data_IF_990559060518
#
_entry.id   IF_990559060518
#
_cell.length_a   1.000
_cell.length_b   1.000
_cell.length_c   1.000
_cell.angle_alpha   90.00
_cell.angle_beta   90.00
_cell.angle_gamma   90.00
#
_symmetry.space_group_name_H-M   'P 1'
#
loop_
_entity.id
_entity.type
_entity.pdbx_description
1 polymer ?
#
# COMPACT_ATOMS: atom_id res chain seq x y z
N UNK A 1 40.43 -39.00 2.42
CA UNK A 1 40.29 -38.33 0.62
C UNK A 1 39.83 -39.78 -0.25
N UNK A 2 40.50 -40.88 0.31
CA UNK A 2 40.37 -42.02 -0.40
C UNK A 2 38.84 -42.48 -0.49
N UNK A 3 38.29 -42.80 0.43
CA UNK A 3 36.94 -43.21 0.71
C UNK A 3 35.72 -41.55 -0.34
N UNK A 4 36.17 -40.81 0.11
CA UNK A 4 35.38 -39.20 -0.90
C UNK A 4 35.63 -39.69 -2.44
N UNK A 5 36.78 -39.89 -2.90
CA UNK A 5 36.88 -40.51 -4.21
C UNK A 5 36.14 -41.84 -4.65
N UNK A 6 36.02 -42.82 -3.74
CA UNK A 6 35.08 -44.02 -3.99
C UNK A 6 33.98 -43.57 -4.27
N UNK A 7 33.20 -42.80 -3.53
CA UNK A 7 31.56 -42.63 -2.95
C UNK A 7 31.58 -41.75 -4.48
N UNK A 8 32.71 -40.78 -4.68
CA UNK A 8 32.16 -39.62 -6.09
C UNK A 8 32.06 -41.05 -7.41
N UNK A 9 33.13 -41.89 -7.34
CA UNK A 9 33.51 -42.66 -8.28
C UNK A 9 31.88 -43.64 -8.39
N UNK A 10 31.88 -44.32 -7.47
CA UNK A 10 30.57 -44.87 -7.80
C UNK A 10 29.02 -44.47 -8.22
N UNK A 11 28.87 -42.97 -7.09
CA UNK A 11 27.94 -42.38 -7.57
C UNK A 11 27.75 -41.84 -9.64
N UNK A 12 28.98 -41.17 -9.80
CA UNK A 12 29.17 -41.07 -11.39
C UNK A 12 29.10 -42.30 -12.17
N UNK A 13 29.48 -43.50 -11.51
CA UNK A 13 29.73 -44.84 -12.29
C UNK A 13 27.29 -45.19 -12.76
N UNK A 14 26.86 -44.92 -11.53
CA UNK A 14 25.55 -44.81 -11.70
C UNK A 14 24.91 -44.05 -12.96
N UNK A 15 25.56 -42.92 -12.94
CA UNK A 15 24.42 -41.86 -13.82
C UNK A 15 25.14 -42.02 -15.10
N UNK A 16 26.42 -43.39 -15.61
CA UNK A 16 26.47 -43.69 -16.95
C UNK A 16 25.19 -44.60 -17.34
N UNK A 17 24.86 -45.78 -17.03
CA UNK A 17 23.59 -46.68 -16.88
C UNK A 17 22.69 -46.29 -16.23
N UNK A 18 21.68 -45.21 -15.96
CA UNK A 18 20.34 -44.89 -15.64
C UNK A 18 19.73 -44.44 -16.89
N UNK A 19 18.77 -45.15 -17.19
CA UNK A 19 17.98 -45.60 -18.51
C UNK A 19 17.61 -44.08 -18.70
N UNK A 20 16.84 -43.08 -17.70
CA UNK A 20 16.52 -42.11 -17.93
C UNK A 20 17.87 -40.76 -16.88
N UNK A 21 17.66 -39.22 -17.86
CA UNK A 21 18.77 -38.22 -17.42
C UNK A 21 18.15 -36.66 -17.52
N UNK A 22 18.80 -35.82 -16.88
CA UNK A 22 17.91 -34.54 -16.91
C UNK A 22 18.05 -34.07 -18.84
N UNK A 23 17.41 -33.73 -19.33
CA UNK A 23 17.58 -33.22 -20.40
C UNK A 23 17.32 -34.42 -21.83
N UNK A 24 17.46 -35.51 -21.15
CA UNK A 24 16.64 -37.07 -22.47
C UNK A 24 15.70 -36.49 -22.91
N UNK A 25 15.32 -36.68 -23.86
CA UNK A 25 14.30 -37.29 -24.31
C UNK A 25 13.45 -38.41 -23.92
N UNK A 26 11.75 -38.42 -23.53
CA UNK A 26 11.20 -39.13 -23.26
C UNK A 26 10.75 -40.19 -23.58
N UNK A 27 10.86 -40.06 -24.75
CA UNK A 27 10.30 -40.83 -25.67
C UNK A 27 11.39 -42.20 -25.88
N UNK A 28 12.71 -41.18 -25.77
CA UNK A 28 13.85 -42.26 -25.97
C UNK A 28 14.42 -43.20 -24.74
N UNK A 29 13.98 -42.60 -23.65
CA UNK A 29 14.17 -43.37 -22.17
C UNK A 29 13.22 -44.21 -22.46
N UNK A 30 12.10 -43.71 -22.81
CA UNK A 30 10.87 -45.37 -23.07
C UNK A 30 10.76 -46.60 -23.86
N UNK A 31 11.98 -45.96 -24.62
CA UNK A 31 12.29 -47.17 -25.53
C UNK A 31 13.44 -48.20 -25.03
N UNK A 32 13.85 -47.44 -24.60
CA UNK A 32 15.44 -48.00 -23.75
C UNK A 32 14.58 -48.99 -22.65
N UNK A 33 13.83 -48.33 -21.78
CA UNK A 33 12.49 -49.23 -20.77
C UNK A 33 12.19 -50.21 -21.16
N UNK A 34 11.34 -50.34 -22.27
CA UNK A 34 10.83 -51.16 -23.43
C UNK A 34 11.34 -52.41 -23.55
N UNK A 35 12.76 -52.03 -24.34
CA UNK A 35 14.06 -52.95 -24.61
C UNK A 35 14.48 -53.55 -23.45
N UNK A 36 14.47 -53.04 -22.40
CA UNK A 36 14.90 -53.64 -20.79
C UNK A 36 13.84 -54.93 -20.65
N UNK A 37 12.57 -54.06 -20.41
CA UNK A 37 11.56 -55.15 -20.25
C UNK A 37 11.76 -56.26 -21.54
N UNK A 38 11.54 -56.37 -22.46
CA UNK A 38 12.02 -57.66 -23.27
C UNK A 38 13.25 -58.56 -23.56
N UNK A 39 14.34 -58.09 -22.43
CA UNK A 39 15.51 -58.18 -22.65
C UNK A 39 15.96 -59.11 -21.32
N UNK A 40 15.41 -58.53 -20.03
CA UNK A 40 15.16 -59.03 -18.55
C UNK A 40 13.73 -58.38 -18.01
N UNK A 41 12.74 -59.37 -18.49
CA UNK A 41 11.88 -58.89 -17.33
C UNK A 41 11.68 -58.75 -16.30
N UNK A 42 12.41 -58.90 -15.45
CA UNK A 42 12.64 -59.50 -14.26
C UNK A 42 13.74 -58.17 -13.15
N UNK A 43 14.05 -57.76 -14.28
CA UNK A 43 15.22 -56.53 -13.47
C UNK A 43 14.65 -55.37 -12.36
N UNK A 44 15.31 -55.54 -11.52
CA UNK A 44 15.34 -54.83 -10.61
C UNK A 44 15.13 -53.25 -11.20
N UNK A 45 15.57 -52.48 -11.95
CA UNK A 45 15.65 -51.70 -12.83
C UNK A 45 14.17 -50.74 -13.20
N UNK A 46 13.37 -51.93 -13.61
CA UNK A 46 12.21 -51.91 -13.85
C UNK A 46 11.00 -51.07 -12.93
N UNK A 47 11.54 -51.73 -11.74
CA UNK A 47 10.78 -51.44 -10.67
C UNK A 47 11.02 -49.84 -10.13
N UNK A 48 12.57 -49.88 -10.21
CA UNK A 48 12.79 -48.74 -9.87
C UNK A 48 12.84 -47.17 -10.77
N UNK A 49 13.15 -47.41 -11.97
CA UNK A 49 13.43 -46.20 -12.86
C UNK A 49 11.77 -46.26 -13.94
N UNK A 50 11.19 -47.31 -14.08
CA UNK A 50 10.05 -47.28 -14.59
C UNK A 50 8.86 -46.48 -14.47
N UNK A 51 8.62 -46.35 -13.09
CA UNK A 51 7.27 -45.01 -13.04
C UNK A 51 7.88 -43.95 -13.08
N UNK A 52 8.84 -43.75 -12.94
CA UNK A 52 9.48 -41.73 -12.85
C UNK A 52 9.51 -42.03 -14.38
N UNK A 53 10.12 -42.80 -15.17
CA UNK A 53 10.31 -42.38 -17.18
C UNK A 53 8.51 -42.47 -17.50
N UNK A 54 7.98 -43.45 -17.05
CA UNK A 54 6.37 -43.29 -17.60
C UNK A 54 5.37 -41.84 -16.85
N UNK A 55 6.05 -41.45 -15.82
CA UNK A 55 5.69 -40.46 -15.11
C UNK A 55 6.30 -39.06 -16.24
N UNK A 56 7.41 -39.02 -16.46
CA UNK A 56 8.00 -38.26 -17.06
C UNK A 56 7.45 -37.88 -18.84
N UNK A 57 7.69 -38.76 -19.61
CA UNK A 57 6.58 -39.03 -20.39
C UNK A 57 5.43 -38.19 -20.38
N UNK A 58 4.74 -38.88 -19.94
CA UNK A 58 3.60 -38.50 -19.68
C UNK A 58 3.15 -36.66 -19.70
N UNK A 59 4.10 -36.33 -18.48
CA UNK A 59 4.33 -34.73 -17.88
C UNK A 59 4.32 -33.91 -19.34
N UNK A 60 5.27 -34.66 -20.21
CA UNK A 60 5.69 -34.07 -20.88
C UNK A 60 5.32 -33.80 -22.54
N UNK A 61 3.52 -35.00 -22.36
CA UNK A 61 2.78 -34.40 -23.30
C UNK A 61 2.08 -33.19 -23.16
N UNK A 62 2.63 -32.12 -21.53
CA UNK A 62 1.82 -31.16 -21.47
C UNK A 62 2.62 -29.84 -22.36
N UNK A 63 2.43 -29.20 -22.91
CA UNK A 63 3.12 -28.03 -23.62
C UNK A 63 3.73 -27.27 -22.49
N UNK A 64 3.28 -27.27 -21.73
CA UNK A 64 3.81 -25.82 -20.78
C UNK A 64 4.45 -26.76 -19.42
N UNK A 65 4.71 -27.59 -19.51
CA UNK A 65 5.24 -28.75 -18.36
C UNK A 65 6.66 -29.19 -19.42
N UNK A 66 6.67 -29.47 -20.69
CA UNK A 66 7.47 -30.08 -20.83
C UNK A 66 8.64 -29.63 -21.14
N UNK A 67 9.38 -28.53 -21.38
CA UNK A 67 10.54 -27.80 -21.15
C UNK A 67 11.17 -27.76 -19.59
N UNK A 68 10.35 -28.21 -18.64
CA UNK A 68 10.61 -28.26 -17.06
C UNK A 68 11.10 -29.79 -16.87
N UNK A 69 9.96 -30.51 -17.46
CA UNK A 69 9.59 -31.98 -17.12
C UNK A 69 10.98 -32.39 -17.60
N UNK A 70 11.44 -32.16 -18.80
CA UNK A 70 12.60 -32.77 -19.40
C UNK A 70 13.83 -32.16 -19.05
N UNK A 71 13.56 -31.25 -18.45
CA UNK A 71 15.18 -30.77 -17.83
C UNK A 71 15.09 -31.08 -16.36
N UNK A 72 14.58 -31.45 -16.26
CA UNK A 72 14.09 -31.79 -14.45
C UNK A 72 14.36 -30.07 -13.78
N UNK A 73 14.17 -29.52 -14.47
CA UNK A 73 13.87 -28.21 -13.50
C UNK A 73 12.85 -27.99 -12.57
N UNK A 74 12.97 -27.85 -11.28
CA UNK A 74 12.10 -27.50 -10.60
C UNK A 74 11.56 -26.15 -10.49
N UNK A 75 12.19 -25.08 -10.18
CA UNK A 75 11.70 -23.86 -10.20
C UNK A 75 11.24 -23.16 -11.90
N UNK A 76 11.91 -23.65 -13.25
CA UNK A 76 10.90 -23.53 -13.64
C UNK A 76 9.68 -23.96 -13.59
N UNK A 77 9.62 -25.21 -13.15
CA UNK A 77 8.09 -25.81 -13.30
C UNK A 77 6.33 -25.31 -12.42
N UNK A 78 7.48 -24.61 -11.03
CA UNK A 78 7.02 -23.87 -10.41
C UNK A 78 6.18 -22.57 -11.10
N UNK A 79 7.16 -21.89 -11.95
CA UNK A 79 7.68 -20.34 -12.71
C UNK A 79 5.95 -20.81 -13.25
N UNK A 80 6.43 -21.80 -14.43
CA UNK A 80 5.27 -22.28 -15.50
C UNK A 80 4.02 -22.39 -14.56
N UNK A 81 3.94 -23.17 -13.55
CA UNK A 81 2.09 -22.93 -12.66
C UNK A 81 1.72 -21.90 -12.43
N UNK A 82 3.00 -21.01 -11.89
CA UNK A 82 2.17 -19.94 -11.42
C UNK A 82 1.68 -18.73 -12.81
N UNK A 83 2.39 -18.83 -13.88
CA UNK A 83 1.19 -18.49 -15.20
C UNK A 83 0.26 -19.15 -15.42
N UNK A 84 0.30 -19.97 -15.86
CA UNK A 84 -1.17 -21.25 -16.35
C UNK A 84 -2.22 -21.06 -15.53
N UNK A 85 -3.37 -20.57 -16.82
CA UNK A 85 -4.53 -21.17 -16.24
C UNK A 85 -4.99 -22.76 -16.67
N UNK A 86 -5.74 -23.05 -15.17
CA UNK A 86 -6.16 -24.19 -15.33
C UNK A 86 -7.21 -24.39 -14.42
N UNK A 87 -8.64 -25.12 -15.40
CA UNK A 87 -9.62 -25.19 -14.64
C UNK A 87 -10.49 -26.15 -15.98
N UNK A 88 -11.11 -27.10 -15.21
CA UNK A 88 -10.51 -27.71 -13.58
C UNK A 88 -9.36 -28.37 -13.36
N UNK A 89 -8.76 -28.38 -12.46
CA UNK A 89 -7.70 -29.47 -11.85
C UNK A 89 -7.17 -30.57 -12.85
N UNK A 90 -5.96 -30.69 -12.87
CA UNK A 90 -5.20 -31.47 -13.61
C UNK A 90 -5.00 -32.49 -12.37
N UNK A 91 -5.32 -34.31 -12.68
CA UNK A 91 -4.43 -35.04 -11.25
C UNK A 91 -3.50 -35.72 -12.10
N UNK A 92 -2.98 -34.89 -11.59
CA UNK A 92 -1.48 -35.54 -11.57
C UNK A 92 -0.22 -35.56 -10.48
N UNK A 93 -0.50 -35.41 -8.91
CA UNK A 93 -0.31 -35.60 -8.11
C UNK A 93 1.10 -36.76 -8.13
N UNK A 94 0.96 -38.05 -8.64
CA UNK A 94 1.77 -38.90 -8.57
C UNK A 94 3.30 -39.05 -9.62
N UNK A 95 2.39 -38.44 -10.70
CA UNK A 95 3.67 -38.27 -11.46
C UNK A 95 4.26 -37.05 -10.92
N UNK A 96 3.76 -35.59 -10.88
CA UNK A 96 4.90 -35.05 -10.42
C UNK A 96 5.83 -35.12 -9.11
N UNK A 97 5.24 -35.97 -8.23
CA UNK A 97 5.92 -36.33 -7.26
C UNK A 97 7.49 -37.50 -7.62
N UNK A 98 6.82 -38.09 -8.51
CA UNK A 98 7.72 -39.15 -9.38
C UNK A 98 8.90 -38.16 -9.44
N UNK A 99 8.26 -36.96 -10.36
CA UNK A 99 9.68 -36.35 -11.21
C UNK A 99 10.37 -35.48 -10.42
N UNK A 100 9.38 -34.49 -9.54
CA UNK A 100 9.86 -33.29 -8.89
C UNK A 100 9.68 -33.42 -7.15
N UNK A 101 10.60 -34.42 -6.67
CA UNK A 101 10.67 -35.26 -5.63
C UNK A 101 10.68 -34.06 -4.06
N UNK A 102 11.37 -32.82 -4.69
CA UNK A 102 11.62 -31.21 -3.85
C UNK A 102 10.32 -30.74 -3.58
N UNK A 103 8.77 -31.18 -4.29
CA UNK A 103 7.61 -30.98 -3.82
C UNK A 103 7.47 -31.27 -2.33
N UNK A 104 7.30 -32.43 -2.19
CA UNK A 104 7.25 -33.57 -0.81
C UNK A 104 7.92 -32.54 0.03
N UNK A 105 9.00 -31.55 0.24
CA UNK A 105 10.08 -30.61 1.22
C UNK A 105 8.92 -29.61 1.31
N UNK A 106 8.43 -28.87 0.07
CA UNK A 106 8.00 -27.43 0.05
C UNK A 106 6.60 -27.47 0.83
N UNK A 107 5.79 -28.95 0.57
CA UNK A 107 5.07 -29.11 1.42
C UNK A 107 5.21 -29.28 2.88
N UNK A 108 5.73 -30.03 3.23
CA UNK A 108 6.09 -30.56 4.54
C UNK A 108 6.84 -28.83 5.35
N UNK A 109 7.58 -28.07 4.86
CA UNK A 109 7.51 -26.33 5.19
C UNK A 109 6.65 -26.02 5.71
N UNK A 110 5.56 -25.92 4.63
CA UNK A 110 3.82 -25.24 4.57
C UNK A 110 3.34 -26.04 5.71
N UNK A 111 3.13 -26.95 5.74
CA UNK A 111 2.40 -28.19 7.24
C UNK A 111 2.91 -27.78 8.28
N UNK A 112 4.42 -27.38 8.56
CA UNK A 112 5.13 -27.07 9.59
C UNK A 112 5.28 -25.74 9.78
N UNK A 113 4.05 -24.91 9.32
CA UNK A 113 4.05 -23.36 9.91
C UNK A 113 5.22 -22.51 8.80
N UNK A 114 5.70 -23.04 7.93
CA UNK A 114 7.00 -22.03 7.66
C UNK A 114 5.99 -21.61 6.05
N UNK A 115 5.88 -20.10 5.98
CA UNK A 115 5.02 -19.47 4.68
C UNK A 115 5.44 -18.95 3.63
N UNK A 116 7.24 -18.92 4.20
CA UNK A 116 7.98 -18.25 3.32
C UNK A 116 7.75 -18.60 1.27
N UNK A 117 7.47 -19.54 1.31
CA UNK A 117 7.61 -20.46 -0.22
C UNK A 117 5.72 -20.11 -0.53
N UNK A 118 5.19 -19.64 0.43
CA UNK A 118 3.62 -19.67 -0.19
C UNK A 118 3.49 -19.21 -1.60
N UNK A 119 3.95 -18.23 -2.17
CA UNK A 119 3.52 -17.94 -3.50
C UNK A 119 3.33 -19.37 -4.56
N UNK A 120 4.85 -20.28 -4.27
CA UNK A 120 4.53 -21.79 -4.70
C UNK A 120 3.71 -22.55 -4.52
N UNK A 121 3.13 -22.66 -3.11
CA UNK A 121 2.49 -23.55 -2.30
C UNK A 121 1.39 -23.28 -3.13
N UNK A 122 0.66 -22.29 -2.87
CA UNK A 122 -0.89 -21.75 -4.04
C UNK A 122 -0.97 -21.93 -5.10
N UNK A 123 -0.11 -22.55 -5.82
CA UNK A 123 -0.21 -23.17 -7.62
C UNK A 123 -0.30 -24.70 -7.61
N UNK A 124 -0.37 -25.48 -6.48
CA UNK A 124 -0.06 -26.86 -6.66
C UNK A 124 -1.28 -27.39 -6.42
N UNK A 125 -2.24 -26.77 -6.23
CA UNK A 125 -3.95 -27.11 -6.69
C UNK A 125 -3.96 -27.63 -7.88
N UNK A 126 -3.18 -26.74 -9.17
CA UNK A 126 -3.63 -26.90 -10.06
C UNK A 126 -2.83 -28.62 -10.74
N UNK A 127 -2.55 -28.94 -10.56
CA UNK A 127 -1.92 -30.69 -10.67
C UNK A 127 -2.45 -31.35 -9.58
N UNK A 128 -3.94 -30.84 -8.72
CA UNK A 128 -4.23 -32.18 -8.02
C UNK A 128 -3.58 -32.04 -6.46
N UNK A 129 -2.84 -31.42 -6.15
CA UNK A 129 -2.59 -31.21 -4.67
C UNK A 129 -3.29 -30.54 -3.71
N UNK A 130 -3.76 -31.50 -2.52
CA UNK A 130 -5.04 -31.33 -1.72
C UNK A 130 -4.29 -31.04 -0.33
N UNK A 131 -3.97 -30.24 0.16
CA UNK A 131 -2.91 -29.81 1.53
C UNK A 131 -3.79 -29.38 2.58
N UNK A 132 -3.53 -29.97 3.98
CA UNK A 132 -3.70 -29.19 5.14
C UNK A 132 -3.06 -27.82 5.86
N UNK A 133 -3.69 -26.88 5.77
CA UNK A 133 -3.16 -25.88 6.74
C UNK A 133 -2.57 -26.14 8.09
N UNK A 134 -1.45 -25.40 8.59
CA UNK A 134 -0.97 -25.77 10.11
C UNK A 134 -2.04 -24.88 10.59
N UNK A 135 -2.38 -25.01 12.20
CA UNK A 135 -2.88 -24.23 13.02
C UNK A 135 -2.17 -22.39 12.99
N UNK A 136 -2.75 -21.38 12.80
CA UNK A 136 -2.39 -20.01 12.45
C UNK A 136 -2.04 -19.46 11.23
N UNK A 137 -2.34 -20.17 10.44
CA UNK A 137 -2.47 -19.70 9.39
C UNK A 137 -3.33 -18.79 8.75
N UNK A 138 -4.43 -18.79 8.79
CA UNK A 138 -5.69 -18.26 8.98
C UNK A 138 -5.37 -16.81 9.53
N UNK A 139 -4.84 -16.66 10.47
CA UNK A 139 -4.34 -15.83 11.59
C UNK A 139 -2.93 -15.11 10.48
N UNK A 140 -2.14 -15.91 9.88
CA UNK A 140 -1.16 -15.40 9.47
C UNK A 140 -1.15 -14.82 7.93
N UNK A 141 -2.25 -15.47 7.23
CA UNK A 141 -2.70 -14.88 5.83
C UNK A 141 -3.78 -13.59 6.28
N UNK A 142 -4.65 -13.73 7.55
CA UNK A 142 -5.22 -11.92 7.02
C UNK A 142 -4.08 -10.75 7.61
N UNK A 143 -3.21 -10.97 8.38
CA UNK A 143 -2.16 -10.29 8.65
C UNK A 143 -1.28 -9.84 7.59
N UNK A 144 -1.18 -11.28 6.69
CA UNK A 144 0.15 -10.33 5.67
C UNK A 144 -1.12 -10.20 4.49
N UNK A 145 -2.16 -10.32 4.57
CA UNK A 145 -3.04 -9.80 3.24
C UNK A 145 -3.64 -8.28 3.66
N UNK A 146 -3.65 -7.88 4.84
CA UNK A 146 -4.01 -6.68 5.44
C UNK A 146 -2.23 -5.97 5.24
N UNK A 147 -1.58 -5.99 5.47
CA UNK A 147 -0.22 -5.40 4.81
C UNK A 147 -0.03 -5.50 3.30
N UNK A 148 -0.11 -6.83 2.62
CA UNK A 148 -0.15 -6.69 1.34
C UNK A 148 -1.44 -7.43 0.53
N UNK A 149 -2.41 -6.34 -0.19
CA UNK A 149 -3.52 -6.59 -1.01
C UNK A 149 -3.29 -7.29 -2.04
N UNK A 150 -2.66 -7.83 -2.59
CA UNK A 150 -2.14 -8.43 -3.66
C UNK A 150 -1.83 -9.89 -3.30
N UNK A 151 -1.57 -10.42 -2.25
CA UNK A 151 -1.86 -11.70 -1.59
C UNK A 151 -2.88 -12.72 -1.86
N UNK A 152 -3.89 -12.02 -1.93
CA UNK A 152 -5.26 -12.86 -2.06
C UNK A 152 -5.59 -12.89 -3.50
N UNK A 153 -4.83 -12.93 -4.29
CA UNK A 153 -4.61 -13.29 -5.68
C UNK A 153 -6.16 -14.81 -5.89
N UNK A 154 -6.22 -14.61 -7.71
CA UNK A 154 -7.14 -15.74 -7.72
C UNK A 154 -6.22 -17.13 -7.45
N UNK A 155 -5.42 -17.45 -7.59
CA UNK A 155 -4.45 -18.55 -6.96
C UNK A 155 -4.36 -19.03 -5.53
N UNK A 156 -4.13 -17.93 -5.08
CA UNK A 156 -5.02 -18.16 -3.40
C UNK A 156 -6.14 -18.76 -2.93
N UNK A 157 -7.71 -17.65 -3.77
CA UNK A 157 -8.78 -18.26 -3.33
C UNK A 157 -8.75 -19.27 -3.70
N UNK A 158 -8.02 -20.02 -5.40
CA UNK A 158 -8.50 -21.49 -5.28
C UNK A 158 -8.03 -22.62 -4.24
N UNK A 159 -6.57 -22.02 -4.08
CA UNK A 159 -5.86 -22.89 -3.45
C UNK A 159 -6.68 -22.99 -2.01
N UNK A 160 -7.39 -21.98 -1.27
CA UNK A 160 -8.36 -21.76 0.11
C UNK A 160 -9.52 -22.91 -0.09
N UNK A 161 -10.25 -22.85 -1.61
CA UNK A 161 -11.09 -24.08 -1.64
C UNK A 161 -10.77 -24.91 -2.10
N UNK A 162 -9.73 -25.70 -2.42
CA UNK A 162 -9.09 -27.30 -2.13
C UNK A 162 -8.31 -27.55 -0.97
N UNK A 163 -8.50 -26.57 -0.17
CA UNK A 163 -8.07 -27.39 1.30
C UNK A 163 -8.68 -28.42 1.84
N UNK A 164 -7.62 -29.15 2.58
CA UNK A 164 -8.46 -30.40 3.63
C UNK A 164 -9.58 -29.96 4.80
N UNK A 165 -8.64 -29.12 5.46
CA UNK A 165 -9.62 -28.35 6.24
C UNK A 165 -9.51 -26.63 6.37
N UNK A 166 -10.39 -26.42 5.30
CA UNK A 166 -10.90 -25.25 5.24
C UNK A 166 -11.79 -24.34 5.84
N UNK A 167 -12.57 -25.42 6.76
CA UNK A 167 -13.75 -25.18 7.66
C UNK A 167 -12.97 -24.33 9.45
N UNK A 168 -11.42 -24.83 9.41
CA UNK A 168 -10.81 -24.66 10.73
C UNK A 168 -10.12 -23.10 9.93
N UNK A 169 -9.62 -23.29 8.90
CA UNK A 169 -9.38 -22.17 8.24
C UNK A 169 -9.96 -20.66 8.46
N UNK A 170 -11.53 -21.07 7.36
CA UNK A 170 -12.47 -20.37 7.48
C UNK A 170 -12.82 -19.76 8.41
N UNK A 171 -12.40 -20.23 10.20
CA UNK A 171 -13.20 -20.04 11.31
C UNK A 171 -12.16 -19.22 11.74
N UNK A 172 -10.55 -19.27 11.66
CA UNK A 172 -9.47 -18.50 12.16
C UNK A 172 -9.57 -17.55 11.53
N UNK A 173 -10.11 -17.55 10.30
CA UNK A 173 -9.61 -16.43 9.44
C UNK A 173 -10.80 -15.18 10.15
N UNK A 174 -11.89 -15.79 10.34
CA UNK A 174 -12.91 -14.74 10.59
C UNK A 174 -12.57 -14.23 12.18
N UNK A 175 -12.35 -15.34 13.09
CA UNK A 175 -11.85 -14.58 14.78
C UNK A 175 -10.63 -14.06 14.41
N UNK A 176 -9.80 -13.83 13.75
CA UNK A 176 -8.84 -13.26 13.16
C UNK A 176 -9.33 -11.58 12.52
N UNK A 177 -10.41 -11.77 11.53
CA UNK A 177 -10.45 -10.25 10.88
C UNK A 177 -11.46 -9.76 12.25
N UNK A 178 -11.88 -10.34 12.91
CA UNK A 178 -12.75 -9.44 13.68
C UNK A 178 -11.81 -8.67 15.05
N UNK A 179 -11.07 -8.81 15.01
CA UNK A 179 -9.48 -8.38 15.61
C UNK A 179 -9.60 -6.71 15.53
N UNK A 180 -9.68 -6.49 13.91
CA UNK A 180 -9.54 -5.34 13.30
C UNK A 180 -10.76 -4.93 12.99
N UNK A 181 -11.98 -5.42 13.77
CA UNK A 181 -13.39 -4.34 13.25
C UNK A 181 -13.45 -3.08 13.76
N UNK A 182 -12.42 -2.78 14.65
CA UNK A 182 -12.86 -1.03 14.88
C UNK A 182 -11.66 -0.25 14.39
N UNK A 183 -11.06 -0.76 12.91
CA UNK A 183 -9.70 -0.08 12.18
C UNK A 183 -10.41 -0.13 10.85
N UNK A 184 -11.30 0.94 10.64
CA UNK A 184 -11.78 1.39 9.37
C UNK A 184 -11.24 1.50 8.25
N UNK A 185 -10.19 2.02 7.98
CA UNK A 185 -9.22 2.07 6.80
C UNK A 185 -8.79 0.40 6.64
N UNK A 186 -9.60 -0.77 7.32
CA UNK A 186 -9.25 -2.14 6.81
C UNK A 186 -10.01 -2.75 6.36
N UNK A 187 -11.31 -1.51 6.39
CA UNK A 187 -12.90 -2.37 6.46
C UNK A 187 -13.12 -2.87 4.87
N UNK A 188 -12.24 -1.78 3.87
CA UNK A 188 -11.99 -2.72 2.34
C UNK A 188 -11.45 -4.12 2.21
N UNK A 189 -10.84 -3.99 3.02
CA UNK A 189 -9.55 -6.09 3.16
C UNK A 189 -10.44 -6.36 3.71
N UNK A 190 -10.90 -6.24 4.84
CA UNK A 190 -11.95 -7.45 5.44
C UNK A 190 -13.04 -7.84 4.74
N UNK A 191 -13.87 -6.95 3.82
CA UNK A 191 -15.02 -7.34 3.40
C UNK A 191 -14.28 -8.01 2.16
N UNK A 192 -13.27 -8.46 1.80
CA UNK A 192 -12.72 -9.09 0.73
C UNK A 192 -12.53 -10.34 0.81
N UNK A 193 -11.63 -10.47 2.12
CA UNK A 193 -11.78 -11.80 3.01
C UNK A 193 -12.81 -12.15 3.75
N UNK A 194 -13.51 -11.81 3.88
CA UNK A 194 -14.75 -12.45 4.40
C UNK A 194 -15.54 -12.87 3.32
N UNK A 195 -15.45 -12.45 2.11
CA UNK A 195 -16.47 -12.32 0.53
C UNK A 195 -15.74 -14.28 0.10
N UNK A 196 -14.53 -13.92 0.17
CA UNK A 196 -13.10 -15.16 0.39
C UNK A 196 -13.71 -16.52 1.19
N UNK A 197 -13.68 -16.18 2.64
CA UNK A 197 -14.08 -16.92 3.67
C UNK A 197 -15.27 -17.60 3.26
N UNK A 198 -16.30 -17.19 2.88
CA UNK A 198 -17.67 -17.66 2.32
C UNK A 198 -17.49 -18.37 1.27
N UNK A 199 -17.17 -18.21 0.32
CA UNK A 199 -16.90 -18.80 -1.21
C UNK A 199 -16.34 -20.00 -0.57
N UNK A 200 -15.19 -20.46 0.72
CA UNK A 200 -14.75 -21.46 0.87
C UNK A 200 -15.42 -22.28 1.71
N UNK A 201 -16.34 -21.68 2.54
CA UNK A 201 -17.69 -22.17 3.25
C UNK A 201 -19.01 -22.01 3.61
N UNK A 202 -19.90 -22.28 3.07
CA UNK A 202 -21.40 -21.74 3.44
C UNK A 202 -21.78 -21.92 5.48
N UNK A 203 -21.23 -20.41 5.50
CA UNK A 203 -21.66 -19.82 6.85
C UNK A 203 -22.81 -18.69 6.70
N UNK A 204 -23.10 -18.39 8.01
CA UNK A 204 -23.97 -17.53 8.22
C UNK A 204 -22.93 -16.06 8.62
N UNK A 205 -23.34 -14.91 7.76
CA UNK A 205 -22.48 -13.99 8.23
C UNK A 205 -22.42 -13.72 9.62
N UNK A 206 -21.43 -13.23 10.37
CA UNK A 206 -21.48 -12.34 11.77
C UNK A 206 -22.07 -11.21 11.63
N UNK A 207 -22.75 -10.42 12.85
CA UNK A 207 -23.09 -8.98 12.76
C UNK A 207 -22.13 -8.01 12.28
N UNK A 208 -20.85 -8.26 12.03
CA UNK A 208 -19.86 -7.01 11.88
C UNK A 208 -19.82 -7.54 10.05
N UNK A 209 -19.76 -8.86 9.75
CA UNK A 209 -19.82 -8.76 8.64
C UNK A 209 -21.15 -7.76 7.94
N UNK A 210 -22.46 -8.52 8.31
CA UNK A 210 -23.47 -7.40 7.71
C UNK A 210 -23.55 -6.09 7.50
N UNK A 211 -23.14 -5.44 9.02
CA UNK A 211 -22.84 -4.04 8.79
C UNK A 211 -21.70 -3.69 8.17
N UNK A 212 -20.38 -4.47 7.70
CA UNK A 212 -19.64 -4.24 6.75
C UNK A 212 -20.25 -4.36 5.24
N UNK A 213 -20.88 -5.14 5.01
CA UNK A 213 -21.26 -5.39 3.77
C UNK A 213 -22.09 -3.91 3.42
N UNK A 214 -23.33 -3.20 4.66
CA UNK A 214 -24.05 -2.08 4.16
C UNK A 214 -23.38 -1.23 3.95
N UNK A 215 -21.64 -1.05 4.98
CA UNK A 215 -20.91 0.23 4.40
C UNK A 215 -20.20 0.09 3.51
N UNK A 216 -19.63 -0.46 2.87
CA UNK A 216 -18.97 -1.36 1.48
C UNK A 216 -19.91 -0.60 0.39
N UNK A 217 -21.44 -1.22 0.52
CA UNK A 217 -22.34 -0.95 -0.38
C UNK A 217 -22.56 0.89 -0.77
N UNK A 218 -22.60 1.38 0.49
CA UNK A 218 -22.67 2.64 0.51
C UNK A 218 -21.68 3.55 0.23
N UNK A 219 -20.55 3.27 0.33
CA UNK A 219 -18.95 3.65 -0.21
C UNK A 219 -19.31 3.18 -1.45
N UNK A 220 -19.73 2.27 -1.94
CA UNK A 220 -19.24 2.39 -3.31
C UNK A 220 -20.78 3.24 -4.31
N UNK A 221 -22.20 3.15 -3.76
CA UNK A 221 -22.94 4.18 -3.71
C UNK A 221 -22.16 5.29 -3.96
N UNK A 222 -21.80 6.04 -3.14
CA UNK A 222 -21.40 7.48 -2.60
C UNK A 222 -20.12 7.45 -3.83
N UNK A 223 -19.06 6.42 -4.09
CA UNK A 223 -18.19 6.65 -5.07
C UNK A 223 -18.39 7.02 -6.94
N UNK A 224 -19.29 6.18 -6.98
CA UNK A 224 -19.99 6.16 -7.95
C UNK A 224 -21.00 7.30 -8.59
N UNK A 225 -21.35 8.04 -7.84
CA UNK A 225 -22.41 8.73 -7.94
C UNK A 225 -21.89 10.26 -8.95
N UNK A 226 -22.51 10.47 -9.76
CA UNK A 226 -22.22 11.87 -10.48
C UNK A 226 -22.64 12.51 -9.53
N UNK A 227 -22.22 13.93 -8.83
CA UNK A 227 -22.72 15.27 -8.13
C UNK A 227 -23.92 15.79 -9.36
N UNK A 228 -23.87 15.55 -10.56
CA UNK A 228 -24.55 16.59 -11.13
C UNK A 228 -25.83 15.84 -11.71
N UNK A 229 -26.10 14.86 -10.98
CA UNK A 229 -27.44 13.98 -11.19
C UNK A 229 -27.90 13.91 -9.76
N UNK A 230 -27.32 14.18 -8.57
CA UNK A 230 -27.76 14.29 -7.32
C UNK A 230 -28.97 14.82 -7.37
N UNK A 231 -30.24 14.43 -6.46
CA UNK A 231 -31.28 14.82 -6.61
C UNK A 231 -31.26 14.35 -4.92
N UNK A 232 -32.77 15.09 -4.01
CA UNK A 232 -32.78 15.19 -2.59
C UNK A 232 -33.16 13.93 -2.15
N UNK A 233 -33.61 13.32 -3.13
CA UNK A 233 -34.06 11.82 -2.22
C UNK A 233 -33.07 10.54 -2.36
N UNK A 234 -32.09 10.71 -3.20
CA UNK A 234 -31.09 10.20 -3.55
C UNK A 234 -30.47 10.39 -1.95
N UNK A 235 -29.82 11.64 -1.67
CA UNK A 235 -29.44 11.79 -0.48
C UNK A 235 -30.64 11.46 0.63
N UNK A 236 -31.22 11.48 0.68
CA UNK A 236 -32.39 11.40 1.89
C UNK A 236 -31.93 9.83 2.06
N UNK A 237 -32.40 8.77 0.66
CA UNK A 237 -32.00 7.19 1.54
C UNK A 237 -30.47 6.88 1.51
N UNK A 238 -29.69 7.79 0.85
CA UNK A 238 -28.10 7.49 1.13
C UNK A 238 -27.81 7.94 2.93
N UNK A 239 -29.18 9.23 3.11
CA UNK A 239 -28.40 9.33 4.99
C UNK A 239 -29.52 8.24 5.62
N UNK A 240 -30.40 7.68 5.19
CA UNK A 240 -31.07 6.89 5.92
C UNK A 240 -30.13 5.67 6.15
N UNK A 241 -29.56 4.95 5.22
CA UNK A 241 -28.71 3.56 4.99
C UNK A 241 -27.52 4.16 5.72
N UNK A 242 -26.84 5.35 6.12
CA UNK A 242 -25.93 5.58 7.01
C UNK A 242 -26.48 5.68 8.29
N UNK A 243 -27.48 5.95 8.90
CA UNK A 243 -27.83 5.89 10.30
C UNK A 243 -28.44 4.32 10.32
N UNK A 244 -28.04 3.60 9.23
CA UNK A 244 -28.63 2.29 9.66
C UNK A 244 -27.03 1.50 10.16
N UNK A 245 -25.95 1.78 9.88
CA UNK A 245 -24.76 1.10 10.05
C UNK A 245 -24.28 1.74 11.18
N UNK A 246 -23.91 0.70 12.29
CA UNK A 246 -24.18 0.68 13.86
C UNK A 246 -22.48 0.54 14.22
N UNK A 247 -22.05 -0.25 12.74
CA UNK A 247 -20.04 -0.09 12.71
C UNK A 247 -19.38 1.08 13.14
N UNK A 248 -17.80 1.61 13.29
CA UNK A 248 -17.27 2.58 13.07
C UNK A 248 -17.30 3.20 11.61
N UNK A 249 -17.65 4.52 11.65
CA UNK A 249 -18.16 4.82 9.88
C UNK A 249 -17.73 6.67 9.98
N UNK A 250 -16.26 6.88 10.46
CA UNK A 250 -15.82 8.24 10.42
C UNK A 250 -15.41 8.49 8.59
N UNK A 251 -14.64 7.52 7.99
CA UNK A 251 -14.39 8.05 6.60
C UNK A 251 -15.36 7.66 6.04
N UNK A 252 -16.61 6.84 5.90
CA UNK A 252 -18.19 7.46 5.37
C UNK A 252 -18.82 8.75 5.67
N UNK A 253 -19.08 9.03 6.85
CA UNK A 253 -19.22 10.46 6.98
C UNK A 253 -18.69 11.55 6.84
N UNK A 254 -17.19 11.30 6.10
CA UNK A 254 -15.83 12.35 5.66
C UNK A 254 -16.31 12.56 3.71
N UNK A 255 -17.25 11.41 3.49
CA UNK A 255 -17.22 10.96 2.18
C UNK A 255 -18.80 12.07 1.59
N UNK A 256 -19.65 11.94 3.02
CA UNK A 256 -20.72 11.91 3.03
C UNK A 256 -21.11 13.53 3.23
N UNK A 257 -20.32 13.99 4.09
CA UNK A 257 -20.01 15.83 3.89
C UNK A 257 -19.73 16.23 3.14
N UNK A 258 -18.44 15.63 2.33
CA UNK A 258 -17.81 16.28 0.92
C UNK A 258 -19.57 16.40 0.01
N UNK A 259 -20.61 14.84 -0.23
CA UNK A 259 -21.37 14.81 -1.22
C UNK A 259 -22.43 15.75 -0.70
N UNK A 260 -22.58 16.15 0.79
CA UNK A 260 -23.75 17.44 0.89
C UNK A 260 -23.29 18.74 0.72
N UNK A 261 -22.08 18.85 1.02
CA UNK A 261 -21.75 20.20 0.40
C UNK A 261 -21.49 19.96 -0.77
N UNK A 262 -21.24 19.55 -1.67
CA UNK A 262 -21.66 19.40 -3.25
C UNK A 262 -22.80 19.85 -4.06
N UNK A 263 -23.89 18.96 -3.16
CA UNK A 263 -24.53 19.30 -3.60
C UNK A 263 -25.41 20.26 -3.10
N UNK A 264 -25.44 21.21 -1.90
CA UNK A 264 -25.48 22.59 -1.95
C UNK A 264 -24.88 23.64 -2.47
N UNK A 265 -23.81 23.21 -3.13
CA UNK A 265 -22.95 23.97 -4.07
C UNK A 265 -23.95 24.00 -5.87
N UNK A 266 -24.35 22.64 -6.12
CA UNK A 266 -25.08 22.60 -7.02
C UNK A 266 -26.65 22.91 -7.03
N UNK A 267 -26.92 23.86 -6.04
CA UNK A 267 -28.35 24.34 -5.70
C UNK A 267 -29.47 23.26 -5.66
N UNK A 268 -28.69 21.71 -4.79
CA UNK A 268 -29.72 21.02 -4.25
C UNK A 268 -30.38 21.25 -3.44
N UNK A 269 -32.23 21.57 -2.87
CA UNK A 269 -32.74 21.45 -1.77
C UNK A 269 -32.71 20.64 -1.07
N UNK A 270 -32.27 20.88 0.37
CA UNK A 270 -31.56 19.72 1.38
C UNK A 270 -32.75 20.15 2.43
N UNK A 271 -33.91 20.77 1.92
CA UNK A 271 -34.71 20.99 3.56
C UNK A 271 -35.78 19.98 3.90
N UNK A 272 -35.59 19.51 4.89
CA UNK A 272 -36.89 18.43 5.36
C UNK A 272 -35.55 17.08 5.27
N UNK A 273 -34.80 17.31 4.55
CA UNK A 273 -33.69 16.46 4.91
C UNK A 273 -33.31 15.47 5.89
N UNK A 274 -33.64 14.80 6.48
CA UNK A 274 -33.06 14.24 8.21
C UNK A 274 -32.37 13.19 8.39
N UNK A 275 -31.00 13.54 9.12
CA UNK A 275 -29.87 12.29 9.64
C UNK A 275 -29.97 12.46 11.58
N UNK A 276 -29.68 11.28 11.89
CA UNK A 276 -29.48 10.85 12.93
C UNK A 276 -27.85 11.67 13.76
N UNK A 277 -26.92 11.46 12.76
CA UNK A 277 -25.94 12.22 12.87
C UNK A 277 -25.81 13.81 12.84
N UNK A 278 -24.97 13.80 14.21
CA UNK A 278 -25.47 15.37 14.70
C UNK A 278 -24.64 16.49 13.81
N UNK A 279 -23.35 15.36 13.35
CA UNK A 279 -22.18 16.34 12.33
C UNK A 279 -23.09 16.96 11.40
N UNK A 280 -23.84 16.01 10.29
CA UNK A 280 -24.04 15.83 8.86
C UNK A 280 -25.51 16.23 9.23
N UNK A 281 -26.20 16.81 10.12
CA UNK A 281 -27.48 17.59 10.25
C UNK A 281 -27.07 18.61 10.36
N UNK A 282 -25.88 19.25 11.16
CA UNK A 282 -25.86 20.55 11.10
C UNK A 282 -25.39 21.23 9.85
N UNK A 283 -24.42 19.78 9.04
CA UNK A 283 -23.69 20.58 7.72
C UNK A 283 -25.14 20.60 6.51
N UNK A 284 -25.92 19.97 6.79
CA UNK A 284 -27.26 20.30 6.28
C UNK A 284 -28.23 21.25 6.54
N UNK A 285 -28.43 21.96 7.68
CA UNK A 285 -29.26 22.73 8.11
C UNK A 285 -28.71 24.10 8.13
N UNK A 286 -27.15 24.31 7.97
CA UNK A 286 -26.63 25.59 7.29
C UNK A 286 -27.19 26.05 5.84
N UNK A 287 -28.37 26.78 5.76
CA UNK A 287 -29.04 26.51 4.45
C UNK A 287 -28.24 28.21 4.18
N UNK A 288 -27.82 29.34 4.93
CA UNK A 288 -27.47 30.58 4.63
C UNK A 288 -26.31 30.99 4.22
N UNK A 289 -24.88 30.14 4.74
CA UNK A 289 -23.70 30.85 4.26
C UNK A 289 -22.56 30.45 3.34
N UNK A 290 -23.19 30.74 1.75
CA UNK A 290 -23.10 30.81 0.45
C UNK A 290 -22.20 32.44 -0.40
N UNK A 291 -22.59 33.03 1.02
CA UNK A 291 -22.02 34.55 1.31
C UNK A 291 -20.45 35.12 1.26
N UNK A 292 -19.60 34.03 1.81
CA UNK A 292 -18.73 33.16 2.28
C UNK A 292 -17.70 34.07 1.46
N UNK A 293 -17.54 34.37 0.30
CA UNK A 293 -16.56 35.18 -0.41
C UNK A 293 -16.68 36.49 -0.19
N UNK A 294 -17.57 36.75 0.19
CA UNK A 294 -17.45 38.84 0.74
C UNK A 294 -16.39 38.70 2.09
N UNK A 295 -16.68 37.71 3.09
CA UNK A 295 -16.25 38.10 4.08
C UNK A 295 -14.08 37.11 4.01
N UNK A 296 -13.89 36.46 2.83
CA UNK A 296 -12.70 35.97 2.96
C UNK A 296 -11.94 37.49 1.93
N UNK A 297 -12.58 37.95 1.16
CA UNK A 297 -12.16 39.27 0.36
C UNK A 297 -12.11 40.54 1.73
N UNK A 298 -12.69 40.38 2.42
CA UNK A 298 -12.84 41.63 3.68
C UNK A 298 -11.53 41.72 4.53
N UNK A 299 -11.43 40.23 5.16
CA UNK A 299 -10.29 39.31 5.82
C UNK A 299 -8.82 39.80 4.69
N UNK A 300 -8.72 39.57 3.71
CA UNK A 300 -7.49 39.71 2.96
C UNK A 300 -7.08 41.27 2.83
N UNK A 301 -8.55 42.05 2.33
CA UNK A 301 -8.47 43.49 2.47
C UNK A 301 -7.74 43.75 3.47
N UNK A 302 -8.65 43.60 4.88
CA UNK A 302 -7.88 44.22 6.00
C UNK A 302 -6.65 43.92 6.47
N UNK A 303 -6.37 42.62 6.13
CA UNK A 303 -4.56 42.78 6.31
C UNK A 303 -3.78 43.35 5.51
N UNK A 304 -4.00 42.94 3.82
CA UNK A 304 -3.36 43.81 3.30
C UNK A 304 -3.31 45.46 3.81
N UNK A 305 -4.34 45.73 4.10
CA UNK A 305 -4.46 47.30 4.57
C UNK A 305 -3.53 47.90 5.66
N UNK A 306 -3.75 46.66 6.80
CA UNK A 306 -2.96 46.43 7.78
C UNK A 306 -1.32 46.37 7.77
N UNK A 307 -1.00 45.78 6.74
CA UNK A 307 0.50 45.52 5.96
C UNK A 307 0.72 46.48 5.65
N UNK A 308 0.02 47.54 4.51
CA UNK A 308 0.66 48.95 4.16
C UNK A 308 0.50 50.24 5.32
N UNK A 309 -0.74 49.92 6.26
CA UNK A 309 -0.07 50.55 7.37
C UNK A 309 1.31 50.74 7.95
N UNK A 310 1.55 49.45 8.39
CA UNK A 310 2.58 49.18 9.18
C UNK A 310 3.99 49.48 8.03
N UNK A 311 3.39 48.82 6.67
CA UNK A 311 5.07 49.68 6.31
C UNK A 311 5.04 51.36 5.95
N UNK A 312 3.77 52.29 6.35
CA UNK A 312 4.41 53.35 6.41
C UNK A 312 5.12 53.85 7.87
N UNK A 313 5.17 53.38 8.79
CA UNK A 313 6.24 53.65 9.75
C UNK A 313 7.42 53.26 8.77
N UNK A 314 8.40 54.63 9.40
CA UNK A 314 9.95 54.95 8.77
C UNK A 314 10.84 53.36 9.61
N UNK A 315 10.39 53.35 10.97
CA UNK A 315 11.09 52.40 11.71
C UNK A 315 11.06 50.66 11.17
N UNK A 316 9.61 50.33 11.11
CA UNK A 316 9.38 49.06 10.94
C UNK A 316 10.00 48.91 9.27
N UNK A 317 9.46 49.62 8.63
CA UNK A 317 10.28 49.72 7.07
C UNK A 317 11.33 49.20 6.95
N UNK A 318 12.19 50.43 7.95
CA UNK A 318 13.95 49.92 8.06
C UNK A 318 13.93 48.66 8.41
N UNK A 319 13.62 47.78 9.47
CA UNK A 319 13.88 46.55 10.15
C UNK A 319 13.52 45.44 8.42
N UNK A 320 12.25 45.85 8.04
CA UNK A 320 12.21 44.54 6.82
C UNK A 320 12.83 44.88 5.58
N UNK A 321 13.70 46.04 5.26
CA UNK A 321 14.34 46.34 4.06
C UNK A 321 15.57 45.81 4.63
N UNK A 322 15.80 45.80 5.82
CA UNK A 322 17.28 44.89 6.22
C UNK A 322 17.34 43.80 6.25
N UNK A 323 16.19 43.61 6.44
CA UNK A 323 15.46 41.64 6.14
C UNK A 323 15.74 41.26 5.21
N UNK A 324 14.82 42.36 4.32
CA UNK A 324 15.03 41.71 2.63
C UNK A 324 16.55 42.06 2.00
N UNK A 325 16.96 42.66 2.49
CA UNK A 325 18.77 42.89 2.37
C UNK A 325 18.64 43.71 1.17
N UNK A 326 17.78 44.78 1.03
CA UNK A 326 17.92 45.55 -0.39
C UNK A 326 18.31 46.88 0.66
N UNK A 327 19.95 47.15 0.53
CA UNK A 327 20.76 48.07 0.92
C UNK A 327 20.70 49.33 1.09
N UNK A 328 20.45 49.83 -0.63
CA UNK A 328 20.21 51.30 -1.44
C UNK A 328 19.26 51.92 -0.60
N UNK A 329 17.75 51.12 -0.35
CA UNK A 329 16.97 51.49 0.41
C UNK A 329 16.87 51.46 1.67
N UNK A 330 17.53 51.04 2.15
CA UNK A 330 17.39 50.87 3.64
C UNK A 330 18.39 52.00 3.89
N UNK A 331 19.24 52.29 3.30
CA UNK A 331 20.07 53.81 3.38
C UNK A 331 19.26 55.21 3.50
N UNK A 332 18.75 54.82 2.32
CA UNK A 332 17.15 56.30 2.08
C UNK A 332 16.39 56.12 3.55
N UNK A 333 16.40 54.95 3.48
CA UNK A 333 15.20 55.47 5.22
C UNK A 333 15.85 55.80 6.69
N UNK A 334 17.23 55.23 6.78
CA UNK A 334 17.94 55.82 7.68
C UNK A 334 18.30 57.18 7.68
N UNK A 335 18.06 58.13 6.08
CA UNK A 335 19.00 58.80 6.33
C UNK A 335 17.44 60.16 6.52
N UNK A 336 15.84 59.95 6.13
CA UNK A 336 14.77 59.89 6.22
C UNK A 336 14.59 60.25 7.98
N UNK A 337 14.93 59.09 8.89
CA UNK A 337 14.71 58.68 10.20
C UNK A 337 15.83 59.95 10.96
N UNK A 338 17.08 60.12 9.88
CA UNK A 338 18.38 60.77 10.91
C UNK A 338 18.12 62.26 10.37
N UNK A 339 17.23 62.38 9.41
CA UNK A 339 16.85 64.15 9.10
C UNK A 339 15.72 64.25 9.90
N UNK A 340 14.89 63.62 10.72
CA UNK A 340 13.80 63.92 11.74
C UNK A 340 14.52 63.51 13.11
N UNK A 341 15.45 63.18 13.49
CA UNK A 341 16.10 62.37 14.95
C UNK A 341 17.75 62.44 14.50
N UNK A 342 18.52 63.44 14.59
CA UNK A 342 19.73 63.16 14.07
C UNK A 342 20.45 63.16 15.31
N UNK A 343 19.95 62.92 16.67
CA UNK A 343 20.62 62.24 17.59
C UNK A 343 20.65 60.74 17.52
N UNK A 344 20.46 60.07 16.85
CA UNK A 344 19.56 58.92 17.35
C UNK A 344 21.07 57.73 16.78
N UNK A 345 21.64 57.33 18.26
CA UNK A 345 22.83 56.39 18.12
C UNK A 345 22.52 55.42 17.21
N UNK A 346 21.70 54.94 17.26
CA UNK A 346 21.12 53.46 16.60
C UNK A 346 21.10 53.18 15.39
N UNK A 347 20.22 54.07 15.06
CA UNK A 347 20.04 54.59 13.47
C UNK A 347 21.50 54.95 12.53
N UNK A 348 22.42 55.71 13.20
CA UNK A 348 23.70 56.03 12.51
C UNK A 348 24.16 55.17 12.89
N UNK A 349 24.29 54.21 13.79
CA UNK A 349 25.05 52.80 13.13
C UNK A 349 24.59 51.78 12.49
N UNK A 350 23.46 51.47 12.11
CA UNK A 350 22.65 51.20 11.10
C UNK A 350 23.40 51.69 9.76
N UNK A 351 23.32 52.68 9.58
CA UNK A 351 23.50 53.57 8.61
C UNK A 351 24.81 53.64 8.22
N UNK A 352 26.30 53.17 9.43
CA UNK A 352 27.57 53.18 8.82
C UNK A 352 27.56 52.15 8.33
N UNK A 353 27.48 50.46 9.35
CA UNK A 353 27.24 49.39 8.05
C UNK A 353 26.15 49.30 7.24
N UNK A 354 25.32 49.91 7.10
CA UNK A 354 24.92 50.12 5.15
C UNK A 354 26.17 50.58 4.36
N UNK A 355 26.66 51.80 4.52
CA UNK A 355 27.74 52.21 3.90
C UNK A 355 29.06 51.59 3.68
N UNK A 356 29.31 50.41 5.01
CA UNK A 356 30.27 49.60 4.48
C UNK A 356 30.02 48.66 4.07
N UNK A 357 28.77 47.72 3.64
CA UNK A 357 28.69 46.66 2.94
C UNK A 357 28.30 47.02 1.46
N UNK A 358 28.15 48.64 1.42
CA UNK A 358 27.94 48.74 0.29
C UNK A 358 29.48 49.56 -0.87
N UNK A 359 30.30 49.28 0.11
CA UNK A 359 31.69 49.58 -0.73
C UNK A 359 31.88 51.32 -0.18
N UNK A 360 31.10 52.34 0.48
CA UNK A 360 31.09 53.77 0.43
C UNK A 360 31.77 54.12 1.99
N UNK A 361 33.00 53.55 2.27
CA UNK A 361 34.04 53.67 3.18
C UNK A 361 33.93 55.07 3.50
N UNK A 362 33.78 55.98 3.05
CA UNK A 362 34.03 57.42 3.41
C UNK A 362 33.05 57.89 4.38
N UNK A 363 31.38 57.61 3.70
CA UNK A 363 30.69 57.86 4.22
C UNK A 363 30.29 57.00 6.09
N UNK A 364 31.11 55.94 5.67
CA UNK A 364 30.30 55.19 6.74
C UNK A 364 31.38 55.44 8.36
N UNK A 365 33.03 55.93 7.67
CA UNK A 365 33.40 57.08 8.42
C UNK A 365 33.26 58.17 9.26
N UNK A 366 32.34 59.19 8.24
CA UNK A 366 31.94 60.22 8.84
C UNK A 366 30.47 59.60 9.65
N UNK A 367 29.86 58.47 9.58
CA UNK A 367 28.71 58.31 10.57
C UNK A 367 29.68 57.95 11.97
N UNK A 368 30.72 57.39 11.92
CA UNK A 368 31.38 56.67 12.98
C UNK A 368 32.05 57.81 14.02
N UNK A 369 32.45 58.75 12.91
CA UNK A 369 32.81 60.33 13.79
C UNK A 369 31.67 60.51 14.34
N UNK A 370 30.74 61.05 13.57
CA UNK A 370 29.21 61.64 14.27
C UNK A 370 28.96 61.04 16.04
N UNK A 371 28.86 59.43 15.64
CA UNK A 371 28.42 58.47 16.56
C UNK A 371 29.27 59.18 17.88
N UNK A 372 30.62 58.96 17.88
CA UNK A 372 31.72 59.18 18.77
C UNK A 372 31.55 60.18 19.59
N UNK A 373 31.06 61.72 18.73
CA UNK A 373 31.11 62.64 19.01
C UNK A 373 29.73 63.14 19.93
N UNK A 374 28.95 62.43 19.63
CA UNK A 374 27.73 62.16 20.12
C UNK A 374 27.74 61.67 21.51
N UNK A 375 28.65 60.34 21.48
CA UNK A 375 28.87 59.78 22.92
C UNK A 375 29.78 60.48 23.50
N UNK A 376 30.23 61.70 23.32
CA UNK A 376 31.46 62.02 24.13
C UNK A 376 30.49 63.51 24.66
N UNK A 377 29.68 64.07 23.87
CA UNK A 377 28.56 64.88 24.56
C UNK A 377 27.32 64.26 25.18
N UNK A 378 26.93 62.97 25.45
CA UNK A 378 26.52 62.23 26.43
C UNK A 378 27.02 61.84 27.10
N UNK A 379 28.20 61.94 27.49
CA UNK A 379 28.95 61.43 28.84
C UNK A 379 29.30 63.04 29.39
N UNK A 380 29.27 63.61 28.76
CA UNK A 380 29.59 65.33 29.73
C UNK A 380 28.34 65.93 30.15
N UNK A 381 27.41 65.75 29.96
CA UNK A 381 26.30 65.90 30.38
C UNK A 381 25.65 64.87 31.53
N UNK A 382 26.12 63.60 31.95
CA UNK A 382 25.73 62.84 33.19
C UNK A 382 26.86 63.21 34.54
N UNK A 383 27.72 64.54 34.31
CA UNK A 383 28.22 64.42 34.90
C UNK A 383 28.39 66.36 35.73
#
# INVERSE_FOLDING_TARGET
MRYLVVILLTFAVLIVFAIDRPGKDPEESWNELINLIKLDPNSTLITIEGPRIAAKRKLAQIEWLKEAVVAEDFEKFLMNLAHVTINPPLDLTKEVTLVFPQIQVLIDEFEKGNFENFDKIKTLWKVGFKLSAPRLFGKWLVESFLENPQLLDWNTVRFLQEMKNKEEIADEIVQTALKYSQTESYYPHLYRIFEVTRNMVFKEPTFFERQLSLYINLLNQIIRMDVKRLTKAEIEEILKQFDSIEIKKDELRNKLAFLIVSAKQAKIPLDGVKTKDSYLSTLIGKSDQLDSKKANYWLVLTILGGILFLISFDRIRLEILLFLRAKKAAIKTCQRILSKDPLNFQIRLKLAALYEKVGDVERAISEYKAIKDLMKMAKQQKT
#
